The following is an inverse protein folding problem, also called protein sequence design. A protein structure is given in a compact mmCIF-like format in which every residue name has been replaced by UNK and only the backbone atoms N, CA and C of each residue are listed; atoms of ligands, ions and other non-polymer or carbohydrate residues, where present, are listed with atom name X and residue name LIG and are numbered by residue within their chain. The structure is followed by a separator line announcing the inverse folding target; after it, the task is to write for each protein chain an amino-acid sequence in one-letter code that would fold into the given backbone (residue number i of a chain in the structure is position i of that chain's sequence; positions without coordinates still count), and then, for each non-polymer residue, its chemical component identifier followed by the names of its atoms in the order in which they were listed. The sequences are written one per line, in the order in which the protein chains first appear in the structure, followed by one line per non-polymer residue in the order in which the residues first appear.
data_IF_225869901328
#
_entry.id   IF_225869901328
#
_cell.length_a   1.000
_cell.length_b   1.000
_cell.length_c   1.000
_cell.angle_alpha   90.00
_cell.angle_beta   90.00
_cell.angle_gamma   90.00
#
_symmetry.space_group_name_H-M   'P 1'
#
loop_
_entity.id
_entity.type
_entity.pdbx_description
1 polymer ?
#
# COMPACT_ATOMS: atom_id res chain seq x y z
N UNK A 1 -14.96 -27.02 -2.92
CA UNK A 1 -15.13 -26.06 -3.35
C UNK A 1 -14.98 -25.10 -1.79
N UNK A 2 -15.29 -25.35 -0.55
CA UNK A 2 -15.24 -24.92 0.26
C UNK A 2 -13.76 -24.68 0.58
N UNK A 3 -12.81 -25.39 0.73
CA UNK A 3 -11.21 -25.71 1.27
C UNK A 3 -10.76 -24.52 0.38
N UNK A 4 -11.36 -24.02 -0.87
CA UNK A 4 -10.75 -23.06 -2.29
C UNK A 4 -11.09 -21.38 -1.33
N UNK A 5 -11.89 -21.60 -1.28
CA UNK A 5 -12.56 -20.18 -0.62
C UNK A 5 -12.18 -19.88 0.29
N UNK A 6 -11.70 -21.03 1.51
CA UNK A 6 -11.60 -20.57 3.17
C UNK A 6 -10.01 -19.96 2.48
N UNK A 7 -9.23 -20.66 1.88
CA UNK A 7 -7.85 -20.17 1.46
C UNK A 7 -7.57 -18.93 0.70
N UNK A 8 -8.94 -18.22 0.52
CA UNK A 8 -8.61 -17.32 -0.77
C UNK A 8 -9.04 -16.45 0.57
N UNK A 9 -10.00 -16.55 1.06
CA UNK A 9 -10.18 -15.28 2.98
C UNK A 9 -8.90 -15.22 3.18
N UNK A 10 -8.73 -16.38 3.73
CA UNK A 10 -7.03 -16.43 4.88
C UNK A 10 -6.10 -15.60 3.93
N UNK A 11 -5.58 -15.66 2.80
CA UNK A 11 -4.58 -14.84 1.50
C UNK A 11 -5.27 -12.98 1.84
N UNK A 12 -6.66 -13.24 1.49
CA UNK A 12 -6.85 -11.58 1.77
C UNK A 12 -6.76 -10.95 2.68
N UNK A 13 -7.55 -11.23 4.01
CA UNK A 13 -7.05 -10.88 5.60
C UNK A 13 -5.71 -11.01 5.68
N UNK A 14 -4.44 -11.87 4.92
CA UNK A 14 -3.54 -11.72 5.44
C UNK A 14 -3.08 -10.34 4.70
N UNK A 15 -3.40 -10.45 3.71
CA UNK A 15 -2.45 -8.84 2.81
C UNK A 15 -2.91 -7.50 3.58
N UNK A 16 -4.51 -7.62 3.96
CA UNK A 16 -4.82 -6.76 4.55
C UNK A 16 -4.30 -6.33 6.13
N UNK A 17 -4.18 -7.49 6.82
CA UNK A 17 -3.19 -7.17 7.74
C UNK A 17 -1.84 -6.73 7.92
N UNK A 18 -0.99 -6.90 6.45
CA UNK A 18 0.03 -6.24 6.30
C UNK A 18 -0.31 -5.07 5.69
N UNK A 19 -1.21 -4.60 4.94
CA UNK A 19 -1.45 -3.06 4.83
C UNK A 19 -1.55 -2.14 5.70
N UNK A 20 -2.37 -2.90 6.87
CA UNK A 20 -2.98 -2.10 8.31
C UNK A 20 -1.35 -1.84 9.25
N UNK A 21 -0.24 -3.22 8.64
CA UNK A 21 0.59 -3.13 9.75
C UNK A 21 1.94 -1.89 8.55
N UNK A 22 1.80 -1.41 7.49
CA UNK A 22 2.53 -0.75 6.51
C UNK A 22 2.02 0.36 6.95
N UNK A 23 0.88 0.41 6.94
CA UNK A 23 0.44 2.30 7.22
C UNK A 23 0.64 2.58 8.32
N UNK A 24 0.33 1.78 9.18
CA UNK A 24 0.74 2.13 11.03
C UNK A 24 2.40 2.78 11.01
N UNK A 25 3.37 1.88 10.20
CA UNK A 25 4.56 2.04 10.46
C UNK A 25 5.10 3.18 10.23
N UNK A 26 4.22 3.28 8.57
CA UNK A 26 5.36 4.95 7.91
C UNK A 26 4.85 6.07 8.20
N UNK A 27 3.27 6.21 8.83
CA UNK A 27 2.74 7.26 9.53
C UNK A 27 2.32 8.15 8.66
N UNK A 28 2.20 9.19 8.56
CA UNK A 28 1.74 10.52 8.28
C UNK A 28 2.51 10.48 6.85
N UNK A 29 2.13 10.81 5.53
CA UNK A 29 2.69 10.66 3.93
C UNK A 29 3.99 12.06 3.73
N UNK A 30 3.25 12.68 4.86
CA UNK A 30 4.34 14.23 5.24
C UNK A 30 5.70 13.97 5.09
N UNK A 31 5.87 12.66 6.01
CA UNK A 31 6.89 12.30 6.58
C UNK A 31 7.84 11.79 5.95
N UNK A 32 7.41 11.81 4.84
CA UNK A 32 8.13 10.64 3.59
C UNK A 32 8.02 11.14 2.07
N UNK A 33 6.85 11.41 2.17
CA UNK A 33 6.46 12.12 0.35
C UNK A 33 7.10 13.30 0.36
N UNK A 34 7.80 13.63 -0.78
CA UNK A 34 8.61 14.70 -1.08
C UNK A 34 7.89 16.28 -1.47
N UNK A 35 7.13 17.07 -1.07
CA UNK A 35 6.32 18.29 -0.88
C UNK A 35 6.46 18.86 -2.28
N UNK A 36 7.86 18.95 -3.02
CA UNK A 36 7.39 19.23 -4.43
C UNK A 36 7.22 18.18 -5.21
N UNK A 37 7.68 17.20 -4.87
CA UNK A 37 7.10 16.04 -5.96
C UNK A 37 5.51 16.19 -5.76
N UNK A 38 4.85 16.39 -4.67
CA UNK A 38 3.60 16.17 -4.18
C UNK A 38 2.48 17.05 -5.02
N UNK A 39 3.46 18.76 -5.33
CA UNK A 39 3.23 19.53 -5.49
C UNK A 39 2.41 19.44 -7.27
N UNK A 40 3.57 18.89 -7.91
CA UNK A 40 3.73 18.42 -8.97
C UNK A 40 2.77 17.15 -9.21
N UNK A 41 2.77 16.41 -8.21
CA UNK A 41 1.68 15.56 -8.83
C UNK A 41 0.38 16.11 -8.91
N UNK A 42 -0.17 16.88 -7.78
CA UNK A 42 -1.19 17.67 -7.83
C UNK A 42 -1.51 18.97 -8.70
N UNK A 43 -0.79 19.13 -9.03
CA UNK A 43 -0.69 20.24 -10.48
C UNK A 43 -0.87 19.47 -11.80
N UNK A 44 -0.45 18.04 -11.82
CA UNK A 44 -0.96 16.96 -12.93
C UNK A 44 -1.96 16.55 -12.78
N UNK A 45 -2.91 16.46 -12.01
CA UNK A 45 -3.89 15.60 -11.27
C UNK A 45 -4.82 16.55 -11.46
N UNK A 46 -5.06 17.80 -10.84
CA UNK A 46 -5.91 18.87 -10.66
C UNK A 46 -5.87 19.92 -11.48
N UNK A 47 -5.01 19.99 -12.42
CA UNK A 47 -4.43 21.49 -12.93
C UNK A 47 -3.96 22.46 -12.20
N UNK A 48 -4.59 22.66 -10.69
CA UNK A 48 -4.25 23.47 -9.48
C UNK A 48 -3.35 22.94 -8.52
N UNK A 49 -2.66 23.78 -7.87
CA UNK A 49 -2.32 23.59 -6.38
C UNK A 49 -2.44 24.24 -5.48
N UNK A 50 -3.80 23.67 -4.80
CA UNK A 50 -4.31 24.57 -3.57
C UNK A 50 -4.26 23.67 -2.35
N UNK A 51 -5.18 23.73 -0.89
CA UNK A 51 -4.89 23.32 0.04
C UNK A 51 -5.72 21.63 -0.03
N UNK A 52 -6.56 21.53 -1.24
CA UNK A 52 -7.43 20.55 -0.99
C UNK A 52 -7.03 19.47 -1.88
N UNK A 53 -6.10 20.03 -3.21
CA UNK A 53 -5.48 19.11 -4.11
C UNK A 53 -4.17 18.32 -3.44
N UNK A 54 -3.42 19.54 -2.99
CA UNK A 54 -2.57 18.97 -2.52
C UNK A 54 -2.91 17.86 -1.27
N UNK A 55 -3.74 18.00 -0.58
CA UNK A 55 -3.93 17.22 0.60
C UNK A 55 -4.62 15.57 -0.56
N UNK A 56 -5.35 16.10 -1.36
CA UNK A 56 -5.81 14.23 -2.00
C UNK A 56 -4.45 13.97 -3.21
N UNK A 57 -3.48 14.66 -3.19
CA UNK A 57 -1.94 14.29 -3.66
C UNK A 57 -1.07 13.47 -2.68
N UNK A 58 -1.31 14.19 -1.93
CA UNK A 58 -0.45 13.48 -0.47
C UNK A 58 -1.32 12.07 0.01
N UNK A 59 -2.66 12.06 -0.08
CA UNK A 59 -3.85 10.76 -0.01
C UNK A 59 -3.24 9.39 -1.05
N UNK A 60 -3.41 10.00 -2.97
CA UNK A 60 -2.71 9.10 -3.19
C UNK A 60 -1.62 8.52 -3.26
N UNK A 61 -0.83 9.26 -3.27
CA UNK A 61 0.95 8.80 -2.96
C UNK A 61 1.12 7.87 -1.68
N UNK A 62 0.46 8.22 -0.72
CA UNK A 62 0.12 7.50 0.64
C UNK A 62 -0.41 6.32 0.18
N UNK A 63 -1.49 6.48 -0.50
CA UNK A 63 -2.22 5.11 -0.57
C UNK A 63 -1.50 3.99 -1.39
N UNK A 64 -0.94 4.60 -2.49
CA UNK A 64 -0.23 3.83 -3.47
C UNK A 64 1.41 3.53 -2.66
N UNK A 65 2.05 4.07 -1.99
CA UNK A 65 3.37 4.01 -1.22
C UNK A 65 2.80 2.46 -0.55
N UNK A 66 1.48 2.66 0.23
CA UNK A 66 1.34 1.78 1.39
C UNK A 66 0.95 0.54 0.60
N UNK A 67 -0.06 0.11 -0.58
CA UNK A 67 0.06 -0.52 -0.81
C UNK A 67 1.23 -0.92 -1.86
N UNK A 68 1.77 -0.65 -2.42
CA UNK A 68 3.20 -1.54 -3.24
C UNK A 68 4.10 -1.93 -1.96
N UNK A 69 4.23 -1.18 -1.02
CA UNK A 69 4.95 -2.06 0.26
C UNK A 69 4.26 -3.43 0.33
N UNK A 70 3.26 -3.30 1.00
CA UNK A 70 2.43 -4.15 1.42
C UNK A 70 2.29 -5.32 -0.08
N UNK A 71 2.19 -5.25 -1.02
CA UNK A 71 2.54 -6.02 -2.01
C UNK A 71 3.75 -6.93 -2.24
N UNK A 72 4.83 -6.27 -1.86
CA UNK A 72 5.96 -6.71 -1.61
C UNK A 72 6.49 -7.61 -0.71
N UNK A 73 6.02 -7.51 0.73
CA UNK A 73 5.87 -8.01 1.63
C UNK A 73 5.12 -9.46 1.48
N UNK A 74 3.64 -9.31 1.23
CA UNK A 74 3.02 -10.37 0.95
C UNK A 74 3.62 -11.44 0.30
N UNK A 75 4.15 -10.87 -1.10
CA UNK A 75 4.33 -11.53 -1.85
C UNK A 75 5.97 -12.05 -1.57
N UNK A 76 7.26 -11.84 -0.70
CA UNK A 76 7.74 -12.75 -0.03
C UNK A 76 7.66 -13.12 0.91
N UNK A 77 6.49 -13.14 1.48
CA UNK A 77 5.70 -14.40 2.77
C UNK A 77 4.71 -15.44 2.09
N UNK A 78 4.73 -15.07 0.37
CA UNK A 78 4.12 -16.08 0.09
C UNK A 78 5.69 -17.23 -0.24
N UNK A 79 6.35 -16.44 -1.03
CA UNK A 79 7.25 -17.31 -1.50
C UNK A 79 8.04 -18.02 -0.51
N UNK A 80 7.91 -17.71 0.13
CA UNK A 80 8.80 -18.14 1.71
C UNK A 80 7.51 -19.50 2.05
N UNK A 81 6.72 -19.38 2.24
CA UNK A 81 5.85 -20.18 2.21
C UNK A 81 5.59 -21.06 1.57
N UNK A 82 5.75 -21.34 0.22
CA UNK A 82 5.82 -22.25 -0.85
C UNK A 82 7.27 -22.84 -0.77
N UNK A 83 8.50 -21.85 -0.17
CA UNK A 83 9.69 -22.98 -0.23
C UNK A 83 9.49 -23.74 1.16
N UNK A 84 9.37 -23.55 1.25
CA UNK A 84 8.31 -24.09 3.47
C UNK A 84 7.62 -25.62 2.95
N UNK A 85 7.01 -25.38 1.88
CA UNK A 85 5.84 -26.29 1.86
C UNK A 85 6.26 -27.45 0.87
N UNK A 86 7.66 -27.55 0.19
CA UNK A 86 8.61 -27.90 -1.12
C UNK A 86 9.80 -29.03 -0.44
N UNK A 87 9.61 -28.19 1.02
CA UNK A 87 11.20 -29.15 1.70
C UNK A 87 10.08 -29.93 2.49
#
# INVERSE_FOLDING_TARGET
MVTALARLAIKIIFFFMITVAVARSLGHPENYADHEFVSQLSLLLTGDVNAESLYDAYFYIDFFIVFAISLVFYSITMILIRKKRRK
#
